data_IF_911888025198
#
_entry.id   IF_911888025198
#
_cell.length_a   1.000
_cell.length_b   1.000
_cell.length_c   1.000
_cell.angle_alpha   90.00
_cell.angle_beta   90.00
_cell.angle_gamma   90.00
#
_symmetry.space_group_name_H-M   'P 1'
#
loop_
_entity.id
_entity.type
_entity.pdbx_description
1 polymer ?
#
# COMPACT_ATOMS: atom_id res chain seq x y z
N UNK A 1 -4.85 -22.27 -14.47
CA UNK A 1 -4.42 -20.93 -14.00
C UNK A 1 -5.55 -20.36 -15.51
N UNK A 2 -6.36 -19.38 -15.02
CA UNK A 2 -6.80 -18.84 -16.27
C UNK A 2 -5.87 -18.28 -17.28
N UNK A 3 -6.09 -18.20 -18.71
CA UNK A 3 -5.36 -17.08 -19.53
C UNK A 3 -5.91 -15.66 -19.67
N UNK A 4 -7.10 -15.77 -19.41
CA UNK A 4 -7.71 -14.24 -19.36
C UNK A 4 -7.83 -13.63 -18.46
N UNK A 5 -7.65 -11.98 -18.51
CA UNK A 5 -7.53 -11.54 -17.09
C UNK A 5 -9.34 -11.83 -16.27
N UNK A 6 -9.37 -11.90 -14.78
CA UNK A 6 -10.38 -11.78 -14.07
C UNK A 6 -11.21 -10.65 -14.32
N UNK A 7 -12.59 -10.96 -14.65
CA UNK A 7 -13.76 -9.45 -14.91
C UNK A 7 -13.73 -8.90 -13.39
N UNK A 8 -14.35 -7.63 -13.11
CA UNK A 8 -14.70 -7.43 -11.88
C UNK A 8 -15.66 -8.61 -11.30
N UNK A 9 -16.70 -8.55 -11.75
CA UNK A 9 -17.77 -9.82 -11.24
C UNK A 9 -16.94 -11.40 -11.16
N UNK A 10 -16.25 -11.41 -11.33
CA UNK A 10 -15.26 -12.97 -11.01
C UNK A 10 -14.34 -12.63 -9.71
N UNK A 11 -14.16 -11.81 -9.26
CA UNK A 11 -13.63 -11.60 -7.66
C UNK A 11 -13.91 -10.55 -6.84
N UNK A 12 -13.78 -10.91 -5.91
CA UNK A 12 -14.14 -10.13 -4.48
C UNK A 12 -13.04 -8.82 -4.39
N UNK A 13 -13.62 -7.66 -5.13
CA UNK A 13 -13.18 -6.23 -5.20
C UNK A 13 -13.74 -5.76 -3.72
N UNK A 14 -12.51 -4.95 -3.54
CA UNK A 14 -12.53 -4.20 -1.67
C UNK A 14 -13.71 -3.73 -2.04
N UNK A 15 -14.47 -3.32 -1.05
CA UNK A 15 -15.51 -2.48 -0.75
C UNK A 15 -15.71 -1.04 -0.68
N UNK A 16 -14.28 -1.00 -0.08
CA UNK A 16 -14.03 0.58 0.07
C UNK A 16 -12.30 0.94 -0.52
N UNK A 17 -11.87 1.68 -0.31
CA UNK A 17 -10.14 2.52 -0.04
C UNK A 17 -9.61 1.01 0.99
N UNK A 18 -9.93 1.37 2.02
CA UNK A 18 -9.23 0.98 3.10
C UNK A 18 -9.32 -0.39 3.15
N UNK A 19 -9.71 -1.62 2.82
CA UNK A 19 -9.01 -2.76 2.70
C UNK A 19 -8.32 -3.04 1.81
N UNK A 20 -8.21 -2.40 0.64
CA UNK A 20 -7.18 -2.20 -0.52
C UNK A 20 -6.18 -1.39 0.05
N UNK A 21 -6.08 -0.72 0.87
CA UNK A 21 -4.83 -0.28 1.38
C UNK A 21 -4.16 -1.18 1.99
N UNK A 22 -5.39 -1.99 3.06
CA UNK A 22 -4.74 -2.74 3.79
C UNK A 22 -4.29 -3.59 3.39
N UNK A 23 -4.91 -4.54 1.77
CA UNK A 23 -4.30 -5.30 1.56
C UNK A 23 -2.95 -4.83 0.63
N UNK A 24 -2.84 -3.87 0.38
CA UNK A 24 -1.50 -3.53 0.04
C UNK A 24 -0.28 -3.28 0.79
N UNK A 25 -0.28 -3.24 2.13
CA UNK A 25 0.35 -2.67 3.25
C UNK A 25 0.87 -3.96 3.73
N UNK A 26 -0.02 -5.31 3.34
CA UNK A 26 0.26 -6.30 3.84
C UNK A 26 1.05 -7.29 2.87
N UNK A 27 1.62 -6.34 1.75
CA UNK A 27 1.91 -7.00 0.40
C UNK A 27 1.60 -7.76 -0.57
N UNK A 28 -0.03 -7.84 -0.10
CA UNK A 28 -1.25 -8.50 -0.52
C UNK A 28 -1.85 -7.80 -2.10
N UNK A 29 -2.03 -8.13 -3.32
CA UNK A 29 -3.02 -7.86 -4.30
C UNK A 29 -4.08 -6.84 -3.99
N UNK A 30 -3.77 -5.57 -4.25
CA UNK A 30 -4.86 -4.89 -3.51
C UNK A 30 -6.06 -5.39 -4.42
N UNK A 31 -6.46 -5.76 -5.37
CA UNK A 31 -7.29 -5.89 -6.58
C UNK A 31 -8.05 -7.32 -5.76
N UNK A 32 -7.57 -8.30 -5.88
CA UNK A 32 -8.32 -9.99 -5.20
C UNK A 32 -7.54 -10.42 -3.75
N UNK A 33 -6.52 -9.78 -3.28
CA UNK A 33 -6.02 -10.11 -1.78
C UNK A 33 -5.75 -11.84 -1.50
N UNK A 34 -5.41 -12.35 -2.91
CA UNK A 34 -4.91 -14.09 -2.80
C UNK A 34 -3.15 -14.21 -3.12
N UNK A 35 -3.01 -13.18 -3.64
CA UNK A 35 -1.59 -13.28 -4.13
C UNK A 35 -0.80 -12.30 -3.28
N UNK A 36 0.96 -12.32 -3.54
CA UNK A 36 1.69 -11.50 -3.12
C UNK A 36 2.05 -10.38 -4.60
N UNK A 37 2.06 -8.75 -3.83
CA UNK A 37 1.84 -7.98 -4.42
C UNK A 37 4.13 -7.80 -5.40
N UNK A 38 4.41 -8.37 -4.34
CA UNK A 38 6.26 -8.43 -4.31
C UNK A 38 6.51 -9.52 -4.77
N UNK A 39 7.63 -9.69 -5.87
CA UNK A 39 8.23 -10.67 -5.70
C UNK A 39 9.47 -10.96 -5.14
N UNK A 40 10.33 -9.49 -5.11
CA UNK A 40 11.16 -9.46 -4.01
C UNK A 40 11.02 -8.10 -3.44
N UNK A 41 11.31 -7.92 -2.37
CA UNK A 41 11.45 -7.10 -1.45
C UNK A 41 10.37 -5.85 -1.85
N UNK A 42 11.07 -4.72 -2.61
CA UNK A 42 9.93 -3.62 -2.97
C UNK A 42 9.74 -3.86 -4.86
N UNK A 43 10.01 -4.68 -4.93
CA UNK A 43 9.88 -5.07 -6.95
C UNK A 43 8.07 -5.52 -6.71
N UNK A 44 7.25 -5.31 -7.30
CA UNK A 44 5.99 -5.62 -7.48
C UNK A 44 6.40 -6.91 -8.72
N UNK A 45 5.80 -7.46 -8.68
CA UNK A 45 4.73 -8.70 -9.55
C UNK A 45 4.68 -7.69 -10.98
N UNK A 46 4.73 -8.48 -12.18
CA UNK A 46 4.76 -7.43 -13.37
C UNK A 46 2.89 -7.71 -13.62
N UNK A 47 2.18 -9.05 -13.45
CA UNK A 47 0.67 -9.15 -13.61
C UNK A 47 0.75 -9.97 -12.03
N UNK A 48 -0.17 -10.00 -11.89
CA UNK A 48 -1.03 -11.11 -10.41
C UNK A 48 -1.41 -12.44 -11.01
N UNK A 49 -0.29 -13.36 -10.18
CA UNK A 49 -0.58 -14.60 -10.69
C UNK A 49 -2.33 -14.85 -10.63
N UNK A 50 -2.97 -14.77 -9.49
CA UNK A 50 -4.74 -15.10 -9.21
C UNK A 50 -5.10 -14.01 -10.57
N UNK A 51 -5.24 -12.91 -9.67
CA UNK A 51 -6.27 -11.79 -10.60
C UNK A 51 -5.84 -11.63 -12.25
N UNK A 52 -4.61 -11.44 -12.76
CA UNK A 52 -3.71 -11.09 -14.10
C UNK A 52 -4.03 -10.02 -14.00
N UNK A 53 -4.12 -8.74 -13.12
CA UNK A 53 -4.23 -7.57 -12.64
C UNK A 53 -2.44 -7.22 -13.27
N UNK A 54 -2.28 -6.19 -14.25
CA UNK A 54 -1.08 -5.20 -14.64
C UNK A 54 -0.89 -4.24 -13.46
N UNK A 55 0.42 -5.20 -12.84
CA UNK A 55 0.98 -4.00 -11.98
C UNK A 55 1.99 -3.55 -12.52
N UNK A 56 3.11 -3.80 -13.53
CA UNK A 56 3.92 -3.03 -14.01
C UNK A 56 3.64 -1.72 -14.92
N UNK A 57 2.83 -0.98 -14.37
CA UNK A 57 2.49 0.16 -14.57
C UNK A 57 2.59 0.95 -14.23
N UNK A 58 2.76 0.35 -12.51
CA UNK A 58 2.82 1.44 -11.44
C UNK A 58 3.98 2.25 -10.77
N UNK A 59 3.93 3.90 -11.35
CA UNK A 59 5.38 4.39 -11.33
C UNK A 59 5.08 5.04 -9.83
N UNK A 60 5.45 4.25 -8.74
CA UNK A 60 5.34 4.57 -6.92
C UNK A 60 6.62 5.01 -5.97
N UNK A 61 7.53 5.27 -7.11
CA UNK A 61 9.36 5.34 -6.83
C UNK A 61 9.69 5.92 -5.34
N UNK A 62 9.04 7.51 -5.64
CA UNK A 62 9.89 8.06 -4.62
C UNK A 62 8.73 8.71 -3.51
N UNK A 63 7.19 8.84 -3.36
CA UNK A 63 6.37 9.05 -2.76
C UNK A 63 7.00 7.77 -1.06
N UNK A 64 7.04 6.53 -1.60
CA UNK A 64 7.05 5.78 -0.51
C UNK A 64 8.30 6.17 0.70
N UNK A 65 9.39 6.66 0.33
CA UNK A 65 10.48 7.40 0.82
C UNK A 65 10.16 8.85 1.71
N UNK A 66 9.24 9.30 1.63
CA UNK A 66 9.27 10.77 1.76
C UNK A 66 8.17 10.69 2.91
N UNK A 67 6.41 9.45 2.62
CA UNK A 67 5.95 8.67 3.63
C UNK A 67 7.00 8.40 5.10
N UNK A 68 8.24 7.34 4.35
CA UNK A 68 8.48 6.91 5.84
C UNK A 68 9.33 7.75 6.84
N UNK A 69 9.96 8.77 5.77
CA UNK A 69 10.73 9.74 6.41
C UNK A 69 9.73 10.60 7.31
N UNK A 70 8.35 11.28 6.97
CA UNK A 70 7.79 11.69 7.74
C UNK A 70 7.21 11.45 9.12
N UNK A 71 6.57 9.58 8.48
CA UNK A 71 6.25 9.05 10.01
C UNK A 71 7.69 8.56 11.08
N UNK A 72 8.75 8.37 10.53
CA UNK A 72 9.43 7.94 11.36
C UNK A 72 10.38 8.77 11.96
N UNK A 73 10.39 10.18 11.03
CA UNK A 73 10.30 11.57 11.76
C UNK A 73 9.92 11.57 12.97
N UNK A 74 8.36 11.66 12.75
CA UNK A 74 7.27 11.92 14.27
C UNK A 74 7.22 10.97 15.06
N UNK A 75 7.77 9.65 14.93
CA UNK A 75 7.94 8.87 15.94
C UNK A 75 9.05 9.03 16.97
N UNK A 76 10.53 9.25 16.37
CA UNK A 76 11.31 9.34 16.69
C UNK A 76 12.10 10.87 17.45
N UNK A 77 11.03 11.70 16.70
CA UNK A 77 11.67 12.72 17.28
C UNK A 77 11.54 13.61 18.61
N UNK A 78 9.95 13.03 19.21
CA UNK A 78 9.54 13.06 20.43
C UNK A 78 10.52 11.87 21.52
N UNK A 79 10.34 10.85 20.83
CA UNK A 79 12.22 10.19 22.09
C UNK A 79 13.26 10.55 22.10
N UNK A 80 13.67 11.64 20.86
CA UNK A 80 15.18 12.23 21.18
C UNK A 80 15.04 13.43 21.98
N UNK A 81 13.94 13.70 21.54
CA UNK A 81 13.51 14.82 22.77
C UNK A 81 13.54 14.68 24.19
N UNK A 82 12.60 13.59 24.38
CA UNK A 82 12.41 13.21 25.97
C UNK A 82 14.04 12.39 26.41
N UNK A 83 14.93 11.60 25.56
CA UNK A 83 15.95 10.82 25.91
C UNK A 83 17.16 12.03 26.15
N UNK A 84 16.87 13.55 25.37
CA UNK A 84 17.79 14.64 26.10
C UNK A 84 17.49 15.78 27.08
N UNK A 85 15.92 15.58 26.52
CA UNK A 85 15.31 17.07 27.77
C UNK A 85 14.87 15.89 28.99
N UNK A 86 14.43 15.29 28.54
CA UNK A 86 14.33 14.86 30.36
C UNK A 86 14.96 13.84 31.06
N UNK A 87 15.38 12.58 30.28
CA UNK A 87 16.58 11.92 30.85
C UNK A 87 17.90 12.28 30.71
N UNK A 88 18.47 13.41 30.38
CA UNK A 88 19.63 14.08 30.20
C UNK A 88 20.57 13.20 29.67
N UNK A 89 20.30 12.41 28.49
CA UNK A 89 21.31 11.48 28.32
C UNK A 89 21.87 12.44 27.36
N UNK A 90 23.31 11.92 27.16
CA UNK A 90 24.01 12.41 26.06
C UNK A 90 23.79 12.84 24.28
N UNK A 91 24.13 13.57 23.95
CA UNK A 91 23.67 13.64 22.28
C UNK A 91 24.31 12.02 21.60
N UNK A 92 25.66 12.05 21.74
CA UNK A 92 26.44 10.85 21.21
C UNK A 92 25.44 9.26 21.49
N UNK A 93 25.26 8.94 23.23
CA UNK A 93 24.28 7.85 23.50
C UNK A 93 23.29 7.94 22.86
N UNK A 94 22.43 9.30 22.59
CA UNK A 94 20.85 9.27 21.66
C UNK A 94 21.25 8.88 20.47
N UNK A 95 22.21 9.45 20.10
CA UNK A 95 22.35 9.55 18.52
C UNK A 95 22.71 7.54 18.21
N UNK A 96 23.68 7.08 18.92
CA UNK A 96 24.03 5.66 18.52
C UNK A 96 23.06 5.03 19.05
N UNK A 97 21.83 5.30 19.43
CA UNK A 97 20.62 4.21 19.91
C UNK A 97 19.57 4.63 18.74
N UNK A 98 19.52 5.58 18.43
CA UNK A 98 17.92 6.34 17.84
C UNK A 98 18.49 5.90 16.25
N UNK A 99 19.98 6.19 15.92
CA UNK A 99 20.18 5.62 14.15
C UNK A 99 20.20 4.40 13.90
N UNK A 100 20.36 3.47 14.14
CA UNK A 100 20.03 1.91 14.34
C UNK A 100 18.43 2.25 14.32
N UNK A 101 17.82 2.68 14.96
CA UNK A 101 16.40 1.67 15.07
C UNK A 101 16.15 3.13 13.98
N UNK A 102 16.28 4.04 13.79
CA UNK A 102 15.87 4.78 12.44
C UNK A 102 16.11 4.26 10.96
N UNK A 103 17.07 3.20 11.22
CA UNK A 103 17.09 2.74 9.80
C UNK A 103 16.65 1.39 10.03
N UNK A 104 16.64 0.68 10.93
CA UNK A 104 15.11 -0.71 11.09
C UNK A 104 13.90 -0.12 10.58
N UNK A 105 13.73 0.84 11.50
CA UNK A 105 12.39 1.47 11.26
C UNK A 105 11.72 1.65 9.84
N UNK A 106 12.83 2.57 8.95
CA UNK A 106 12.85 2.56 7.73
C UNK A 106 12.71 1.77 6.72
N UNK A 107 13.67 0.91 7.19
CA UNK A 107 13.25 -0.51 6.05
C UNK A 107 12.00 -1.16 6.40
N UNK A 108 11.79 -1.53 7.47
CA UNK A 108 10.69 -1.98 7.72
C UNK A 108 9.21 -1.00 7.44
N UNK A 109 9.67 -0.42 7.48
CA UNK A 109 8.40 0.94 6.55
C UNK A 109 8.19 0.95 5.37
N UNK A 110 9.63 0.89 4.35
CA UNK A 110 9.47 1.01 2.80
C UNK A 110 8.65 0.00 1.89
N UNK A 111 8.67 -1.15 2.56
CA UNK A 111 7.84 -2.10 1.90
C UNK A 111 6.15 -2.28 1.93
N UNK A 112 5.67 -1.81 3.29
CA UNK A 112 3.86 -1.41 3.35
C UNK A 112 4.12 -0.16 2.62
N UNK A 113 4.68 0.87 3.04
CA UNK A 113 4.17 2.12 2.32
C UNK A 113 4.08 1.69 1.04
N UNK A 114 5.33 1.56 -0.02
CA UNK A 114 4.77 1.00 -1.28
C UNK A 114 3.89 0.59 -1.93
N UNK A 115 3.21 -0.73 -0.83
CA UNK A 115 2.12 -1.44 -1.10
C UNK A 115 0.85 -0.40 -0.68
N UNK A 116 0.77 0.03 -0.07
CA UNK A 116 0.11 0.99 0.35
C UNK A 116 -0.26 2.23 -0.71
N UNK A 117 0.63 2.83 -1.28
CA UNK A 117 0.26 3.69 -2.14
C UNK A 117 -0.20 3.51 -3.63
N UNK A 118 0.69 1.78 -3.91
CA UNK A 118 0.32 0.96 -5.36
C UNK A 118 -1.44 1.08 -4.70
N UNK A 119 -1.59 0.42 -4.05
CA UNK A 119 -3.03 0.20 -3.83
C UNK A 119 -3.62 1.48 -3.65
N UNK A 120 -3.17 2.62 -3.36
CA UNK A 120 -3.83 3.58 -3.92
C UNK A 120 -4.26 4.36 -4.99
N UNK A 121 -3.37 4.61 -5.81
CA UNK A 121 -3.28 4.62 -6.88
C UNK A 121 -4.10 4.01 -8.24
N UNK A 122 -3.83 2.13 -7.61
CA UNK A 122 -4.76 1.61 -8.19
C UNK A 122 -6.42 1.83 -8.11
N UNK A 123 -6.65 1.95 -6.46
CA UNK A 123 -8.02 2.70 -6.21
C UNK A 123 -8.56 3.89 -7.19
N UNK A 124 -7.95 4.70 -6.73
CA UNK A 124 -8.02 6.32 -7.82
C UNK A 124 -8.06 6.30 -9.38
N UNK A 125 -7.53 5.16 -10.02
CA UNK A 125 -6.97 5.26 -11.82
C UNK A 125 -5.69 6.02 -11.52
N UNK A 126 -4.80 6.31 -10.89
CA UNK A 126 -4.34 7.47 -11.08
C UNK A 126 -2.91 7.07 -11.89
N UNK A 127 -2.55 7.80 -12.44
CA UNK A 127 -1.30 7.42 -13.87
C UNK A 127 -1.79 6.19 -14.66
N UNK A 128 -1.24 5.26 -14.87
CA UNK A 128 -1.46 4.13 -15.96
C UNK A 128 -2.58 3.12 -15.34
N UNK A 129 -3.24 3.45 -14.41
CA UNK A 129 -4.23 2.24 -14.06
C UNK A 129 -5.06 3.08 -14.53
N UNK A 130 -5.90 1.95 -14.60
CA UNK A 130 -7.69 2.18 -14.70
C UNK A 130 -8.83 1.95 -13.92
N UNK A 131 -9.37 2.59 -13.26
CA UNK A 131 -10.24 2.24 -12.19
C UNK A 131 -11.77 1.35 -12.46
N UNK A 132 -11.62 0.43 -11.88
CA UNK A 132 -12.06 -0.77 -11.91
C UNK A 132 -13.23 -0.82 -10.83
N UNK A 133 -14.26 0.18 -10.98
CA UNK A 133 -15.70 0.42 -9.88
C UNK A 133 -16.28 -0.43 -9.98
N UNK A 134 -16.77 -1.05 -8.76
CA UNK A 134 -18.23 -2.27 -9.02
C UNK A 134 -19.60 -1.29 -9.59
N UNK A 135 -19.84 -1.56 -10.62
CA UNK A 135 -21.32 -0.56 -10.69
C UNK A 135 -21.71 -0.91 -9.48
N UNK A 136 -22.60 0.59 -8.89
CA UNK A 136 -23.66 0.55 -7.72
C UNK A 136 -24.31 -0.25 -8.32
N UNK A 137 -24.93 -1.07 -7.02
CA UNK A 137 -26.10 -1.95 -7.11
C UNK A 137 -27.20 -1.45 -7.32
N UNK A 138 -28.20 -1.76 -8.42
CA UNK A 138 -29.00 -0.81 -9.48
C UNK A 138 -29.84 -0.64 -8.05
N UNK A 139 -30.42 0.65 -7.75
CA UNK A 139 -31.04 1.31 -6.59
C UNK A 139 -32.52 0.05 -6.96
N UNK A 140 -32.95 -0.28 -5.69
CA UNK A 140 -33.53 -1.20 -5.34
C UNK A 140 -35.27 -0.57 -5.64
N UNK A 141 -35.45 -0.73 -6.74
CA UNK A 141 -36.71 0.46 -7.51
C UNK A 141 -36.35 0.54 -8.88
N UNK A 142 -35.06 0.22 -9.48
CA UNK A 142 -35.46 0.74 -11.24
C UNK A 142 -36.28 -0.38 -11.97
N UNK A 143 -37.46 0.12 -12.60
CA UNK A 143 -38.36 -1.46 -13.39
C UNK A 143 -37.74 -2.37 -14.61
N UNK A 144 -37.43 -3.29 -14.07
CA UNK A 144 -37.00 -4.29 -15.28
C UNK A 144 -37.53 -3.80 -16.32
N UNK A 145 -36.67 -3.22 -17.16
CA UNK A 145 -37.00 -3.02 -19.19
C UNK A 145 -37.02 -4.36 -19.52
N UNK A 146 -38.22 -4.41 -19.56
CA UNK A 146 -38.82 -5.67 -20.01
C UNK A 146 -38.71 -5.25 -21.99
N UNK A 147 -38.33 -6.82 -22.87
CA UNK A 147 -37.15 -6.35 -24.23
C UNK A 147 -37.57 -5.35 -25.14
#
# INVERSE_FOLDING_TARGET
>A
MPTRPLTPDQIDLPASAFPALLRGVKGQCPRCGAAALFRAWLKPVDACPHCRQDWSVQQADDFPAYIGIFVVGHLLAPVVIAMIGTFGMSAWATLAIILPVAVVMLIAMLQPVKGAVIAFLWWHGIGAFRQERRAAPPALGAPADEP
#
